data_IF_345947936874
#
_entry.id   IF_345947936874
#
_cell.length_a   1.000
_cell.length_b   1.000
_cell.length_c   1.000
_cell.angle_alpha   90.00
_cell.angle_beta   90.00
_cell.angle_gamma   90.00
#
_symmetry.space_group_name_H-M   'P 1'
#
loop_
_entity.id
_entity.type
_entity.pdbx_description
1 polymer ?
#
# COMPACT_ATOMS: atom_id res chain seq x y z
N UNK A 1 2.10 -4.98 -2.93
CA UNK A 1 0.95 -3.93 -3.14
C UNK A 1 1.28 -3.01 -4.63
N UNK A 2 0.09 -3.24 -5.83
CA UNK A 2 0.31 -2.83 -6.88
C UNK A 2 -0.89 -1.80 -6.72
N UNK A 3 -0.18 -0.41 -6.63
CA UNK A 3 -0.71 1.08 -6.49
C UNK A 3 -0.60 1.91 -7.61
N UNK A 4 -1.07 2.29 -8.17
CA UNK A 4 -1.04 3.80 -9.14
C UNK A 4 0.09 4.95 -8.33
N UNK A 5 1.04 5.38 -9.48
CA UNK A 5 1.91 6.23 -9.15
C UNK A 5 1.76 7.48 -8.07
N UNK A 6 0.99 7.89 -8.39
CA UNK A 6 0.33 9.21 -7.47
C UNK A 6 0.25 8.89 -6.34
N UNK A 7 -0.65 7.89 -5.63
CA UNK A 7 -0.90 7.28 -4.39
C UNK A 7 0.25 6.63 -3.98
N UNK A 8 1.17 6.05 -4.11
CA UNK A 8 2.32 5.49 -4.10
C UNK A 8 3.06 6.80 -3.50
N UNK A 9 3.35 7.84 -4.71
CA UNK A 9 4.23 9.45 -4.46
C UNK A 9 3.57 9.77 -2.73
N UNK A 10 2.36 9.64 -3.24
CA UNK A 10 1.65 10.15 -1.76
C UNK A 10 2.01 9.84 -0.34
N UNK A 11 2.11 8.33 -0.91
CA UNK A 11 2.46 7.56 0.86
C UNK A 11 3.99 8.05 0.84
N UNK A 12 5.00 7.94 -0.07
CA UNK A 12 6.08 7.64 0.23
C UNK A 12 7.00 9.55 0.90
N UNK A 13 5.99 10.29 0.04
CA UNK A 13 6.21 11.84 0.61
C UNK A 13 5.73 11.65 2.11
N UNK A 14 4.66 11.03 2.54
CA UNK A 14 3.96 11.34 4.00
C UNK A 14 3.11 11.97 3.71
N UNK A 15 2.47 12.47 2.67
CA UNK A 15 1.25 13.00 2.55
C UNK A 15 -0.02 12.32 2.63
N UNK A 16 0.05 10.83 2.55
CA UNK A 16 -0.51 9.72 2.67
C UNK A 16 -0.39 9.36 4.03
N UNK A 17 -1.24 9.06 4.82
CA UNK A 17 -1.22 8.73 6.05
C UNK A 17 -1.57 7.26 6.07
N UNK A 18 -2.41 7.36 5.39
CA UNK A 18 -3.32 6.03 5.59
C UNK A 18 -3.84 5.86 4.43
N UNK A 19 -3.66 4.05 3.80
CA UNK A 19 -3.96 3.51 2.39
C UNK A 19 -5.35 2.74 2.44
N UNK A 20 -6.15 3.22 1.29
CA UNK A 20 -7.51 2.37 1.82
C UNK A 20 -7.79 1.01 0.32
N UNK A 21 -8.06 0.32 0.54
CA UNK A 21 -8.22 -1.06 -0.52
C UNK A 21 -9.31 -2.10 -0.08
N UNK A 22 -9.75 -2.06 -0.88
CA UNK A 22 -11.21 -3.41 -1.20
C UNK A 22 -10.21 -4.59 -1.05
N UNK A 23 -11.44 -5.33 0.38
CA UNK A 23 -11.09 -6.27 0.54
C UNK A 23 -10.57 -7.51 -0.34
N UNK A 24 -10.11 -7.76 -1.54
CA UNK A 24 -9.86 -8.67 -2.23
C UNK A 24 -8.50 -9.36 -2.52
N UNK A 25 -7.63 -9.82 -1.33
CA UNK A 25 -6.94 -10.36 -1.28
C UNK A 25 -6.32 -11.15 0.35
N UNK A 26 -5.33 -11.34 0.34
CA UNK A 26 -4.95 -11.49 1.92
C UNK A 26 -5.13 -10.51 2.86
N UNK A 27 -5.75 -10.60 3.84
CA UNK A 27 -5.35 -9.27 5.06
C UNK A 27 -4.02 -8.90 5.18
N UNK A 28 -4.15 -7.37 5.36
CA UNK A 28 -2.85 -6.83 5.79
C UNK A 28 -2.77 -7.10 7.44
N UNK A 29 -1.65 -7.36 8.05
CA UNK A 29 -2.19 -7.06 9.34
C UNK A 29 -0.88 -6.23 10.27
N UNK A 30 -0.99 -5.91 11.05
CA UNK A 30 -0.38 -4.59 11.53
C UNK A 30 0.87 -5.44 11.78
N UNK A 31 2.18 -4.45 11.59
CA UNK A 31 3.81 -5.31 11.51
C UNK A 31 3.95 -5.40 10.15
N UNK A 32 3.37 -5.71 9.14
CA UNK A 32 3.08 -6.08 7.97
C UNK A 32 4.48 -5.11 7.39
N UNK A 33 5.93 -6.07 6.93
CA UNK A 33 6.10 -4.83 5.44
C UNK A 33 5.56 -4.49 4.22
N UNK A 34 5.28 -4.28 3.47
CA UNK A 34 4.11 -3.87 2.95
C UNK A 34 5.42 -2.78 1.58
N UNK A 35 5.58 -3.51 0.65
CA UNK A 35 6.29 -3.22 -0.40
C UNK A 35 5.49 -2.55 -1.53
N UNK A 36 5.29 -1.51 -2.17
CA UNK A 36 4.85 -0.47 -2.64
C UNK A 36 5.51 -0.77 -4.47
N UNK A 37 4.67 -1.43 -5.51
CA UNK A 37 5.02 -1.01 -6.55
C UNK A 37 4.15 -0.65 -6.79
N UNK A 38 4.78 0.39 -8.12
CA UNK A 38 4.18 1.44 -8.58
C UNK A 38 3.83 0.65 -9.88
N UNK A 39 2.29 1.05 -10.37
CA UNK A 39 2.75 0.47 -12.07
C UNK A 39 2.71 1.54 -12.98
N UNK A 40 2.13 0.95 -14.31
CA UNK A 40 2.73 2.17 -15.24
C UNK A 40 2.75 3.41 -14.76
N UNK A 41 3.91 4.31 -15.31
CA UNK A 41 4.82 3.76 -16.45
C UNK A 41 6.36 3.39 -15.22
N UNK A 42 5.95 3.64 -14.00
CA UNK A 42 6.98 2.87 -13.08
C UNK A 42 7.92 1.74 -13.34
N UNK A 43 6.07 0.97 -13.29
CA UNK A 43 6.41 -0.61 -13.42
C UNK A 43 7.51 -1.80 -12.57
N UNK A 44 7.69 -0.75 -11.18
CA UNK A 44 8.82 -0.99 -10.10
C UNK A 44 8.23 -1.41 -8.88
N UNK A 45 8.93 -1.94 -7.76
CA UNK A 45 8.93 -1.17 -6.35
C UNK A 45 9.70 -0.04 -5.97
N UNK A 46 8.72 0.74 -5.64
CA UNK A 46 9.50 2.49 -5.68
C UNK A 46 9.70 2.30 -4.06
N UNK A 47 9.35 1.14 -3.03
CA UNK A 47 9.47 1.38 -2.01
C UNK A 47 8.48 0.82 -0.94
N UNK A 48 8.84 0.81 0.54
CA UNK A 48 7.98 0.40 1.41
C UNK A 48 7.06 0.89 2.45
N UNK A 49 6.54 0.19 3.11
CA UNK A 49 6.04 1.23 4.59
C UNK A 49 5.45 -0.52 5.20
N UNK A 50 5.88 0.24 6.61
CA UNK A 50 5.07 -0.93 8.23
C UNK A 50 3.57 -0.96 8.43
N UNK A 51 3.04 -1.84 8.15
CA UNK A 51 1.75 -1.19 8.32
C UNK A 51 0.92 -0.91 10.14
N UNK A 52 0.60 -0.23 10.01
CA UNK A 52 -0.07 0.15 11.28
C UNK A 52 -1.17 -0.18 12.03
N UNK A 53 -1.95 -0.01 12.92
CA UNK A 53 -3.37 -0.02 12.72
C UNK A 53 -3.92 -0.28 11.48
N UNK A 54 -5.03 -1.50 11.32
CA UNK A 54 -5.84 -1.91 10.29
C UNK A 54 -7.09 -1.87 10.68
N UNK A 55 -8.21 -1.21 10.20
CA UNK A 55 -9.07 -0.99 10.16
C UNK A 55 -9.87 -1.89 8.70
N UNK A 56 -10.95 -2.83 9.39
CA UNK A 56 -11.72 -3.41 8.47
C UNK A 56 -13.38 -2.45 8.71
N UNK A 57 -13.63 -1.97 7.88
CA UNK A 57 -14.94 -1.11 8.07
C UNK A 57 -15.92 -1.30 6.59
N UNK A 58 -17.45 -1.43 7.16
CA UNK A 58 -18.10 -0.84 6.10
C UNK A 58 -17.82 0.42 5.39
N UNK A 59 -17.68 0.19 3.67
CA UNK A 59 -17.73 1.20 2.87
C UNK A 59 -18.66 2.26 3.48
N UNK A 60 -19.76 1.96 4.19
CA UNK A 60 -20.54 3.28 4.50
C UNK A 60 -20.21 3.72 5.38
N UNK A 61 -19.54 3.57 6.34
CA UNK A 61 -18.59 3.82 7.84
C UNK A 61 -17.43 4.49 7.58
N UNK A 62 -17.01 4.63 6.22
CA UNK A 62 -15.93 4.99 6.27
C UNK A 62 -15.87 6.91 6.67
N UNK A 63 -17.04 7.47 5.86
CA UNK A 63 -17.26 8.82 6.24
C UNK A 63 -16.89 9.26 7.41
N UNK A 64 -17.64 8.69 8.46
CA UNK A 64 -17.31 8.96 9.90
C UNK A 64 -16.31 8.53 10.31
N UNK A 65 -15.61 7.03 9.96
CA UNK A 65 -13.89 7.09 10.32
C UNK A 65 -13.25 7.97 10.02
N UNK A 66 -13.11 8.30 8.66
CA UNK A 66 -12.37 9.71 8.68
C UNK A 66 -12.55 10.60 8.92
N UNK A 67 -13.87 11.26 9.12
CA UNK A 67 -14.03 12.53 9.92
C UNK A 67 -13.27 12.30 11.48
N UNK A 68 -13.27 11.08 11.91
CA UNK A 68 -12.84 10.94 13.10
C UNK A 68 -11.11 11.03 13.65
N UNK A 69 -10.53 10.19 12.49
CA UNK A 69 -9.16 10.17 12.18
C UNK A 69 -8.54 11.89 11.52
N UNK A 70 -9.40 12.39 11.07
CA UNK A 70 -8.83 13.88 10.68
C UNK A 70 -8.39 14.09 9.13
N UNK A 71 -7.73 14.95 9.05
CA UNK A 71 -6.50 14.84 7.52
C UNK A 71 -5.57 13.76 7.64
N UNK A 72 -6.21 12.60 6.90
CA UNK A 72 -5.08 11.58 6.65
C UNK A 72 -4.18 11.30 5.37
N UNK A 73 -4.93 12.01 4.51
CA UNK A 73 -4.24 11.63 2.72
C UNK A 73 -5.58 10.97 1.97
N UNK A 74 -6.32 10.67 2.79
CA UNK A 74 -7.61 10.13 1.88
C UNK A 74 -8.48 10.64 0.79
N UNK A 75 -8.43 11.03 -0.23
CA UNK A 75 -9.17 11.84 -1.05
C UNK A 75 -10.20 11.71 -1.44
N UNK A 76 -11.24 11.92 -2.54
CA UNK A 76 -12.53 11.57 -3.62
C UNK A 76 -11.73 10.36 -4.57
N UNK A 77 -10.60 9.98 -5.03
CA UNK A 77 -10.06 9.26 -6.17
C UNK A 77 -10.08 7.74 -4.83
N UNK A 78 -9.43 8.12 -4.06
CA UNK A 78 -9.51 6.98 -2.53
C UNK A 78 -10.86 5.77 -2.95
N UNK A 79 -11.79 7.00 -2.35
CA UNK A 79 -13.10 6.91 -1.91
C UNK A 79 -13.96 6.18 -3.31
N UNK A 80 -13.47 6.54 -4.36
CA UNK A 80 -14.11 6.06 -5.46
C UNK A 80 -13.40 4.51 -5.81
N UNK A 81 -12.25 4.29 -5.17
CA UNK A 81 -11.16 3.15 -5.31
C UNK A 81 -12.51 2.40 -4.85
N UNK A 82 -12.70 2.37 -3.50
CA UNK A 82 -13.40 1.24 -2.40
C UNK A 82 -15.09 1.36 -2.79
N UNK A 83 -15.32 2.09 -3.43
CA UNK A 83 -17.45 2.61 -4.17
C UNK A 83 -18.20 0.85 -4.56
N UNK A 84 -18.62 0.38 -4.52
CA UNK A 84 -19.35 -0.75 -4.57
C UNK A 84 -18.62 -1.99 -3.58
N UNK A 85 -18.24 -2.00 -2.77
CA UNK A 85 -17.39 -2.86 -2.21
C UNK A 85 -18.27 -3.01 -0.75
N UNK A 86 -18.55 -3.84 -0.17
CA UNK A 86 -19.01 -4.17 1.07
C UNK A 86 -18.53 -3.50 2.52
N UNK A 87 -16.73 -3.82 2.50
CA UNK A 87 -16.00 -3.71 3.15
C UNK A 87 -14.95 -2.92 2.30
N UNK A 88 -14.25 -2.02 3.68
CA UNK A 88 -12.69 -2.00 2.98
C UNK A 88 -11.84 -1.84 3.82
N UNK A 89 -10.25 -1.94 3.69
CA UNK A 89 -9.34 -1.90 4.28
C UNK A 89 -9.08 -0.77 4.51
N UNK A 90 -8.82 0.17 5.98
CA UNK A 90 -7.44 1.31 5.89
C UNK A 90 -6.67 0.94 6.50
N UNK A 91 -5.04 0.75 5.99
CA UNK A 91 -4.03 0.50 6.67
C UNK A 91 -2.76 1.83 7.10
N UNK A 92 -2.93 2.06 7.92
CA UNK A 92 -1.94 2.81 8.66
C UNK A 92 -0.61 2.50 7.65
N UNK A 93 0.06 4.22 7.46
CA UNK A 93 1.14 3.89 6.95
C UNK A 93 2.30 4.05 8.23
N UNK A 94 3.17 3.62 8.35
CA UNK A 94 4.14 3.46 9.43
C UNK A 94 5.52 3.51 8.76
N UNK A 95 6.65 4.02 9.19
CA UNK A 95 8.13 4.11 8.86
C UNK A 95 8.59 3.38 7.72
N UNK A 96 7.73 4.63 6.80
CA UNK A 96 7.85 4.64 4.83
C UNK A 96 9.04 4.64 4.68
N UNK A 97 9.56 4.07 3.62
CA UNK A 97 10.99 4.18 3.17
C UNK A 97 10.77 4.33 1.85
N UNK A 98 11.66 5.24 0.95
CA UNK A 98 11.79 5.07 -0.52
C UNK A 98 13.16 3.69 -0.83
N UNK A 99 12.66 3.84 -1.64
CA UNK A 99 13.77 2.84 -2.78
C UNK A 99 15.18 4.02 -3.18
N UNK A 100 16.41 3.44 -2.92
CA UNK A 100 17.06 4.60 -3.24
C UNK A 100 17.15 4.19 -5.20
N UNK A 101 16.96 3.20 -5.61
CA UNK A 101 16.95 2.84 -6.82
C UNK A 101 15.26 1.98 -7.16
N UNK A 102 13.92 2.26 -7.82
CA UNK A 102 13.44 1.04 -8.08
C UNK A 102 13.48 -0.11 -8.65
N UNK A 103 13.19 -1.33 -7.71
CA UNK A 103 13.37 -2.68 -8.39
C UNK A 103 12.14 -3.03 -9.20
N UNK A 104 12.56 -3.89 -10.61
CA UNK A 104 11.49 -4.79 -10.75
C UNK A 104 11.20 -6.12 -10.20
N UNK A 105 10.19 -6.07 -10.53
CA UNK A 105 9.77 -7.31 -9.50
C UNK A 105 10.58 -8.92 -10.20
N UNK A 106 10.81 -9.02 -11.63
CA UNK A 106 11.42 -9.89 -11.75
C UNK A 106 12.91 -10.21 -11.52
N UNK A 107 13.66 -8.93 -11.05
CA UNK A 107 15.21 -9.25 -10.47
C UNK A 107 14.74 -10.14 -9.22
N UNK A 108 14.03 -10.16 -8.27
CA UNK A 108 13.95 -10.90 -7.01
C UNK A 108 12.61 -12.03 -7.69
N UNK A 109 12.53 -12.49 -9.08
CA UNK A 109 11.91 -13.34 -9.04
C UNK A 109 10.10 -13.22 -8.81
N UNK A 110 9.81 -12.28 -8.75
CA UNK A 110 8.39 -11.77 -8.34
C UNK A 110 7.53 -11.52 -9.96
N UNK A 111 6.29 -11.28 -9.72
CA UNK A 111 5.49 -10.95 -10.80
C UNK A 111 4.62 -9.96 -10.00
N UNK A 112 4.42 -8.71 -10.73
CA UNK A 112 3.44 -7.58 -9.94
C UNK A 112 1.82 -8.34 -9.88
N UNK A 113 1.31 -7.96 -8.83
CA UNK A 113 0.53 -8.95 -8.19
C UNK A 113 -0.58 -8.17 -8.35
N UNK A 114 -2.09 -8.43 -9.10
CA UNK A 114 -3.25 -7.89 -9.28
C UNK A 114 -3.64 -6.72 -8.09
N UNK A 115 -3.39 -7.12 -7.15
CA UNK A 115 -3.93 -6.24 -6.08
C UNK A 115 -2.94 -6.25 -5.25
N UNK A 116 -2.59 -7.41 -4.26
CA UNK A 116 -1.23 -7.36 -3.54
C UNK A 116 -1.26 -9.19 -3.26
N UNK A 117 -0.16 -9.33 -2.67
CA UNK A 117 0.19 -10.64 -2.95
C UNK A 117 1.09 -10.98 -1.30
N UNK A 118 0.95 -11.94 -0.30
CA UNK A 118 1.99 -12.48 0.71
C UNK A 118 3.64 -12.85 -0.09
N UNK A 119 4.62 -12.48 0.14
CA UNK A 119 5.81 -13.07 -0.28
C UNK A 119 6.49 -13.92 0.82
N UNK A 120 7.30 -14.41 0.29
CA UNK A 120 7.86 -15.10 0.88
C UNK A 120 9.40 -14.28 1.65
N UNK A 121 9.94 -14.30 3.09
CA UNK A 121 10.84 -13.88 3.55
C UNK A 121 12.28 -14.32 2.79
N UNK A 122 12.31 -14.62 1.43
CA UNK A 122 13.91 -14.69 1.14
C UNK A 122 13.54 -13.47 -0.30
N UNK A 123 11.99 -13.57 -0.76
CA UNK A 123 11.74 -12.34 -1.64
C UNK A 123 11.68 -10.93 -1.25
N UNK A 124 11.12 -10.69 0.29
CA UNK A 124 11.21 -10.03 0.80
C UNK A 124 12.78 -9.47 1.47
N UNK A 125 13.81 -10.17 1.89
CA UNK A 125 15.16 -9.64 2.11
C UNK A 125 15.76 -9.14 1.11
N UNK A 126 15.70 -10.19 0.03
CA UNK A 126 15.90 -9.41 -1.30
C UNK A 126 15.35 -7.66 -1.38
N UNK A 127 14.08 -7.59 -1.56
CA UNK A 127 13.64 -6.40 -1.91
C UNK A 127 14.44 -5.33 -0.83
N UNK A 128 14.59 -5.82 0.03
CA UNK A 128 14.83 -4.56 1.53
C UNK A 128 16.28 -3.96 0.44
N UNK A 129 17.24 -5.72 0.39
CA UNK A 129 18.41 -5.37 0.35
C UNK A 129 18.42 -4.23 -1.26
N UNK A 130 17.97 -4.80 -2.42
CA UNK A 130 18.12 -3.82 -3.21
C UNK A 130 17.60 -2.54 -3.36
N UNK A 131 16.19 -2.20 -2.31
CA UNK A 131 15.63 -1.00 -1.89
C UNK A 131 16.90 -0.27 -1.26
N UNK A 132 17.66 -0.49 -0.21
CA UNK A 132 18.60 0.10 0.27
C UNK A 132 19.99 0.30 -0.04
N UNK A 133 20.10 -0.12 -1.90
CA UNK A 133 21.45 -0.07 -2.60
C UNK A 133 21.31 1.24 -3.56
#
# INVERSE_FOLDING_TARGET
MSIKPKFGEEILSGAKKYELRRLAGPLVEPGDQVFLYLTKPAAAVAGHFVAGIVFLAPVENLPRLLKELGDVGIGEEDLRYVEGARYAMLIEVKNRTRCAKPVKPADVGLRPPPSYRRIDKRAADKLLAMCNS
#
